data_IF_696884414471
#
_entry.id   IF_696884414471
#
_cell.length_a   1.000
_cell.length_b   1.000
_cell.length_c   1.000
_cell.angle_alpha   90.00
_cell.angle_beta   90.00
_cell.angle_gamma   90.00
#
_symmetry.space_group_name_H-M   'P 1'
#
loop_
_entity.id
_entity.type
_entity.pdbx_description
1 polymer ?
#
# COMPACT_ATOMS: atom_id res chain seq x y z
N UNK A 1 21.50 19.99 20.93
CA UNK A 1 20.19 20.21 20.35
C UNK A 1 19.98 18.67 20.56
N UNK A 2 18.81 17.74 20.72
CA UNK A 2 18.58 16.63 20.50
C UNK A 2 18.71 15.75 19.04
N UNK A 3 19.06 14.88 19.19
CA UNK A 3 19.48 13.70 17.84
C UNK A 3 18.21 12.76 17.25
N UNK A 4 17.91 12.52 16.49
CA UNK A 4 17.10 11.85 15.44
C UNK A 4 17.71 11.09 15.09
N UNK A 5 17.60 9.31 15.09
CA UNK A 5 18.72 8.21 14.59
C UNK A 5 17.46 8.20 13.44
N UNK A 6 18.01 7.83 12.08
CA UNK A 6 17.52 6.86 10.92
C UNK A 6 18.63 6.29 10.39
N UNK A 7 17.32 5.12 9.72
CA UNK A 7 18.13 4.00 8.52
C UNK A 7 18.24 4.86 7.75
N UNK A 8 18.95 5.02 6.88
CA UNK A 8 19.41 6.23 5.46
C UNK A 8 20.26 4.56 4.57
N UNK A 9 18.79 4.57 3.50
CA UNK A 9 19.79 3.75 2.46
C UNK A 9 20.91 4.84 1.55
N UNK A 10 21.76 4.80 1.75
CA UNK A 10 22.77 6.10 1.07
C UNK A 10 23.04 5.38 -0.52
N UNK A 11 22.59 4.83 -0.40
CA UNK A 11 22.68 3.99 -2.20
C UNK A 11 21.78 2.58 -2.44
N UNK A 12 21.70 2.15 -3.43
CA UNK A 12 21.53 0.83 -4.03
C UNK A 12 21.92 -0.33 -2.86
N UNK A 13 21.63 -0.85 -2.63
CA UNK A 13 22.02 -2.00 -1.21
C UNK A 13 22.74 -1.81 -0.01
N UNK A 14 22.61 -0.51 0.49
CA UNK A 14 23.74 0.21 1.15
C UNK A 14 22.78 0.72 2.33
N UNK A 15 22.38 0.55 3.90
CA UNK A 15 21.58 1.28 4.85
C UNK A 15 23.08 1.12 5.77
N UNK A 16 23.00 2.50 6.07
CA UNK A 16 23.37 2.96 7.77
C UNK A 16 22.50 3.60 8.88
N UNK A 17 23.13 3.42 9.63
CA UNK A 17 22.37 4.50 10.88
C UNK A 17 23.06 5.18 11.07
N UNK A 18 22.19 6.59 11.09
CA UNK A 18 22.43 8.39 10.62
C UNK A 18 21.91 9.13 12.14
N UNK A 19 22.73 10.13 12.95
CA UNK A 19 21.92 10.77 13.01
C UNK A 19 21.71 12.33 12.38
N UNK A 20 20.67 12.91 12.95
CA UNK A 20 20.18 14.09 11.95
C UNK A 20 19.99 15.23 13.42
N UNK A 21 19.79 16.34 13.20
CA UNK A 21 19.72 17.56 14.36
C UNK A 21 18.13 17.16 14.30
N UNK A 22 17.26 17.28 15.60
CA UNK A 22 15.88 17.71 15.64
C UNK A 22 15.30 19.09 14.67
N UNK A 23 14.77 19.08 14.01
CA UNK A 23 14.48 19.78 12.91
C UNK A 23 12.83 20.63 13.85
N UNK A 24 13.17 22.14 14.21
CA UNK A 24 12.25 22.95 14.18
C UNK A 24 10.76 22.96 13.25
N UNK A 25 9.49 22.74 13.36
CA UNK A 25 8.74 22.68 12.29
C UNK A 25 8.35 23.99 12.07
N UNK A 26 8.68 24.09 10.52
CA UNK A 26 8.25 25.32 9.64
C UNK A 26 6.36 25.68 9.59
N UNK A 27 6.07 26.99 9.56
CA UNK A 27 4.61 27.19 9.31
C UNK A 27 4.00 26.16 8.87
N UNK A 28 2.79 25.36 9.41
CA UNK A 28 1.66 24.46 8.60
C UNK A 28 2.73 23.06 8.97
N UNK A 29 4.29 22.83 8.94
CA UNK A 29 4.76 21.18 9.32
C UNK A 29 4.58 20.71 10.67
N UNK A 30 4.19 19.32 10.85
CA UNK A 30 4.21 18.42 11.69
C UNK A 30 5.55 17.97 12.02
N UNK A 31 5.95 17.64 13.20
CA UNK A 31 7.28 16.74 13.90
C UNK A 31 6.23 15.71 14.50
N UNK A 32 6.35 14.33 13.40
CA UNK A 32 5.30 13.32 14.46
C UNK A 32 7.08 12.14 14.72
N UNK A 33 6.47 11.14 15.98
CA UNK A 33 7.31 10.53 16.78
C UNK A 33 6.45 9.33 15.87
N UNK A 34 7.57 8.76 15.43
CA UNK A 34 7.27 7.28 14.96
C UNK A 34 7.15 6.19 15.40
N UNK A 35 5.51 5.69 15.48
CA UNK A 35 5.66 4.35 16.41
C UNK A 35 6.26 3.21 15.82
N UNK A 36 5.57 2.98 14.61
CA UNK A 36 5.59 2.18 13.34
C UNK A 36 5.80 3.06 12.04
N UNK A 37 6.81 1.92 10.94
CA UNK A 37 6.83 2.13 9.84
C UNK A 37 7.01 0.64 8.84
N UNK A 38 5.69 0.75 8.08
CA UNK A 38 5.72 -0.55 6.85
C UNK A 38 6.61 -0.66 6.37
N UNK A 39 7.21 -1.73 5.82
CA UNK A 39 7.99 -2.30 4.72
C UNK A 39 7.23 -2.46 3.44
N UNK A 40 7.08 -1.81 2.57
CA UNK A 40 6.50 -2.25 1.16
C UNK A 40 7.70 -2.89 0.08
N UNK A 41 6.77 -3.17 -0.82
CA UNK A 41 7.01 -3.85 -2.26
C UNK A 41 8.15 -2.22 -2.80
N UNK A 42 7.84 -1.43 -3.07
CA UNK A 42 8.29 0.19 -3.18
C UNK A 42 10.09 0.55 -2.46
N UNK A 43 9.90 0.10 -1.08
CA UNK A 43 11.19 0.38 -0.37
C UNK A 43 12.28 -1.31 -0.80
N UNK A 44 11.71 -2.47 -1.22
CA UNK A 44 13.03 -3.45 -1.73
C UNK A 44 13.05 -2.87 -2.74
N UNK A 45 12.62 -2.34 -3.88
CA UNK A 45 12.66 -2.54 -5.06
C UNK A 45 13.90 -1.10 -5.15
N UNK A 46 13.55 -0.22 -4.32
CA UNK A 46 14.60 1.31 -3.44
C UNK A 46 15.70 0.52 -3.64
N UNK A 47 15.65 -0.35 -2.22
CA UNK A 47 17.00 -0.79 -1.91
C UNK A 47 17.70 -1.57 -3.29
N UNK A 48 17.18 -2.13 -4.18
CA UNK A 48 17.77 -2.71 -5.44
C UNK A 48 18.08 -1.70 -6.06
N UNK A 49 17.61 -0.77 -5.85
CA UNK A 49 17.84 0.17 -6.94
C UNK A 49 16.96 0.42 -8.17
N UNK A 50 16.16 -0.40 -8.56
CA UNK A 50 15.25 -0.90 -9.40
C UNK A 50 14.24 0.26 -9.65
N UNK A 51 13.15 1.05 -8.69
CA UNK A 51 12.73 1.49 -8.20
C UNK A 51 13.00 3.28 -9.40
N UNK A 52 12.02 3.52 -10.01
CA UNK A 52 12.12 5.11 -10.76
C UNK A 52 10.29 5.63 -10.38
N UNK A 53 10.40 6.65 -9.99
CA UNK A 53 9.04 7.50 -9.77
C UNK A 53 8.51 7.65 -11.12
N UNK A 54 7.29 7.56 -11.20
CA UNK A 54 6.40 8.00 -11.47
C UNK A 54 6.83 7.43 -13.62
N UNK A 55 7.11 5.76 -13.56
CA UNK A 55 7.70 5.31 -14.77
C UNK A 55 6.40 5.50 -15.57
N UNK A 56 6.79 5.62 -16.86
CA UNK A 56 6.19 5.50 -18.10
C UNK A 56 4.75 7.26 -18.20
N UNK A 57 5.14 7.60 -17.43
CA UNK A 57 4.44 9.69 -17.30
C UNK A 57 5.61 10.19 -17.69
N UNK A 58 5.02 11.72 -18.25
CA UNK A 58 6.21 13.00 -18.10
C UNK A 58 6.73 13.13 -17.05
N UNK A 59 6.78 12.72 -15.62
CA UNK A 59 7.17 12.95 -14.72
C UNK A 59 8.27 12.18 -14.06
N UNK A 60 8.52 11.21 -15.15
CA UNK A 60 9.42 10.20 -15.11
C UNK A 60 10.54 10.41 -14.09
N UNK A 61 10.93 10.39 -13.05
CA UNK A 61 12.48 10.48 -12.33
C UNK A 61 13.27 9.43 -11.66
N UNK A 62 14.28 9.26 -11.79
CA UNK A 62 15.31 8.13 -11.25
C UNK A 62 15.24 9.07 -9.27
N UNK A 63 15.10 7.91 -8.39
CA UNK A 63 15.32 8.10 -7.35
C UNK A 63 17.00 8.91 -6.82
N UNK A 64 16.33 10.25 -5.93
CA UNK A 64 18.09 10.63 -5.58
C UNK A 64 17.95 9.70 -3.98
N UNK A 65 19.54 9.73 -3.68
CA UNK A 65 20.16 9.07 -2.79
C UNK A 65 21.18 10.28 -1.81
N UNK A 66 21.33 9.92 -0.64
CA UNK A 66 20.61 9.42 0.23
C UNK A 66 18.84 9.57 0.73
N UNK A 67 18.59 8.44 0.82
CA UNK A 67 16.88 8.58 1.17
C UNK A 67 16.82 7.74 2.53
N UNK A 68 15.65 8.17 3.44
CA UNK A 68 15.11 7.15 4.50
C UNK A 68 14.10 6.66 3.81
N UNK A 69 13.36 5.84 4.09
CA UNK A 69 12.63 5.18 3.60
C UNK A 69 11.43 4.84 4.45
N UNK A 70 10.68 4.12 3.77
CA UNK A 70 8.92 3.97 4.99
C UNK A 70 8.59 5.08 4.56
N UNK A 71 6.65 4.94 3.91
CA UNK A 71 5.98 5.70 3.62
C UNK A 71 4.80 5.09 4.26
N UNK A 72 4.65 4.15 4.78
CA UNK A 72 3.24 3.17 5.77
C UNK A 72 3.40 3.84 7.04
N UNK A 73 3.00 4.52 7.47
CA UNK A 73 3.39 5.22 8.75
C UNK A 73 2.54 5.22 10.10
N UNK A 74 2.65 5.06 11.20
CA UNK A 74 1.41 5.34 12.24
C UNK A 74 2.44 6.42 13.68
N UNK A 75 1.97 7.16 14.08
CA UNK A 75 2.76 7.85 15.17
C UNK A 75 1.87 9.03 15.67
N UNK A 76 2.61 9.69 16.36
CA UNK A 76 2.09 10.75 17.52
C UNK A 76 2.59 11.84 17.32
N UNK A 77 1.95 13.13 17.25
CA UNK A 77 1.94 14.36 16.78
C UNK A 77 3.57 15.02 18.46
N UNK A 78 4.78 15.42 17.75
CA UNK A 78 5.18 15.97 18.62
C UNK A 78 4.99 17.45 18.67
N UNK A 79 5.35 18.02 17.59
CA UNK A 79 4.86 19.79 17.73
C UNK A 79 4.51 19.87 16.59
N UNK A 80 3.68 20.84 16.32
CA UNK A 80 3.22 21.62 15.32
C UNK A 80 3.97 22.92 15.13
N UNK A 81 4.24 23.63 13.69
CA UNK A 81 4.62 24.89 13.09
C UNK A 81 3.14 25.67 12.80
N UNK A 82 2.67 26.15 14.37
CA UNK A 82 1.55 27.15 14.28
C UNK A 82 0.65 26.01 14.42
N UNK A 83 -1.03 26.61 13.74
CA UNK A 83 -2.22 25.72 13.76
C UNK A 83 -2.37 24.98 12.79
N UNK A 84 -2.28 23.33 13.07
CA UNK A 84 -2.34 22.67 12.07
C UNK A 84 -3.88 21.89 11.79
N UNK A 85 -4.20 21.24 10.64
CA UNK A 85 -5.71 20.39 11.27
C UNK A 85 -5.74 19.54 10.43
N UNK A 86 -6.19 18.21 11.40
CA UNK A 86 -6.28 17.00 10.97
C UNK A 86 -7.30 17.14 9.25
N UNK A 87 -7.59 16.15 9.01
CA UNK A 87 -8.64 15.69 7.40
C UNK A 87 -9.82 16.14 7.71
N UNK A 88 -10.42 16.19 9.14
CA UNK A 88 -11.43 16.51 9.32
C UNK A 88 -11.66 18.17 10.40
N UNK A 89 -10.59 18.76 9.73
CA UNK A 89 -10.66 19.85 10.48
C UNK A 89 -10.49 20.64 11.94
N UNK A 90 -10.06 19.38 12.56
CA UNK A 90 -9.84 19.42 14.27
C UNK A 90 -8.07 19.82 14.29
N UNK A 91 -7.89 20.59 15.42
CA UNK A 91 -6.93 20.96 15.72
C UNK A 91 -5.69 19.99 16.44
N UNK A 92 -4.74 19.59 15.90
CA UNK A 92 -3.86 18.93 16.15
C UNK A 92 -3.04 19.47 16.91
N UNK A 93 -2.48 18.30 17.94
CA UNK A 93 -2.01 18.57 19.75
C UNK A 93 -1.03 17.67 19.72
N UNK A 94 0.05 18.12 20.33
CA UNK A 94 1.30 16.89 20.96
C UNK A 94 0.66 15.67 21.46
N UNK A 95 0.67 14.60 21.27
CA UNK A 95 0.26 13.18 22.12
C UNK A 95 -1.13 12.86 21.10
N UNK A 96 -1.85 13.45 19.71
CA UNK A 96 -2.73 13.05 19.31
C UNK A 96 -1.44 11.76 17.87
N UNK A 97 -2.38 10.82 18.13
CA UNK A 97 -2.29 9.76 17.45
C UNK A 97 -2.55 10.12 15.69
N UNK A 98 -1.81 9.96 14.64
CA UNK A 98 -1.79 10.27 13.67
C UNK A 98 -1.37 9.16 12.10
N UNK A 99 -1.77 8.95 11.82
CA UNK A 99 -1.40 8.10 10.16
C UNK A 99 -1.61 9.18 8.96
N UNK A 100 0.08 10.23 8.38
CA UNK A 100 0.08 10.97 7.79
C UNK A 100 -0.12 10.24 6.02
N UNK A 101 -0.76 10.94 4.92
CA UNK A 101 -0.54 10.61 3.79
C UNK A 101 0.67 10.12 3.48
N UNK A 102 1.01 9.40 2.30
CA UNK A 102 2.31 8.87 2.18
C UNK A 102 2.68 10.04 1.03
N UNK A 103 1.69 10.95 0.83
CA UNK A 103 2.44 12.02 -0.78
C UNK A 103 2.09 13.37 0.13
N UNK A 104 3.00 14.19 -0.70
CA UNK A 104 2.36 15.68 -0.31
C UNK A 104 2.14 16.33 -2.20
N UNK A 105 0.92 17.38 -2.36
CA UNK A 105 0.68 17.73 -3.64
C UNK A 105 1.74 18.60 -3.55
N UNK A 106 1.96 19.22 -4.73
CA UNK A 106 2.07 20.58 -4.88
C UNK A 106 1.20 21.90 -4.95
N UNK A 107 -0.50 21.42 -4.63
CA UNK A 107 -1.31 22.06 -4.67
C UNK A 107 -1.94 23.51 -5.47
N UNK A 108 -0.68 23.66 -6.81
CA UNK A 108 -0.89 24.60 -7.75
C UNK A 108 -1.25 24.41 -9.31
N UNK A 109 -0.68 22.84 -10.09
CA UNK A 109 -0.96 22.20 -11.08
C UNK A 109 -2.03 22.01 -11.67
N UNK A 110 -2.74 21.89 -12.75
CA UNK A 110 -4.08 21.39 -12.66
C UNK A 110 -4.99 20.90 -12.29
N UNK A 111 -4.54 19.29 -11.66
CA UNK A 111 -4.98 18.47 -11.17
C UNK A 111 -5.48 18.88 -9.75
N UNK A 112 -4.39 19.60 -9.06
CA UNK A 112 -4.67 20.00 -7.59
C UNK A 112 -5.55 20.90 -7.53
N UNK A 113 -5.67 22.26 -8.67
CA UNK A 113 -6.29 23.33 -8.50
C UNK A 113 -8.10 22.44 -8.73
N UNK A 114 -8.34 21.49 -9.40
CA UNK A 114 -9.72 21.22 -9.66
C UNK A 114 -10.07 20.30 -8.71
N UNK A 115 -9.04 19.90 -7.66
CA UNK A 115 -9.69 19.05 -6.91
C UNK A 115 -9.73 17.20 -7.48
N UNK A 116 -9.06 17.20 -8.09
CA UNK A 116 -8.78 15.68 -8.41
C UNK A 116 -7.66 14.93 -7.53
N UNK A 117 -7.59 13.44 -7.69
CA UNK A 117 -7.29 12.64 -6.63
C UNK A 117 -5.99 13.00 -6.73
N UNK A 118 -5.54 13.22 -5.64
CA UNK A 118 -4.04 13.76 -4.93
C UNK A 118 -2.45 12.36 -5.94
N UNK A 119 -2.76 11.46 -6.45
CA UNK A 119 -2.24 10.96 -7.27
C UNK A 119 -1.75 11.08 -9.00
N UNK A 120 -2.95 11.93 -9.25
CA UNK A 120 -2.69 12.83 -10.64
C UNK A 120 -2.06 13.70 -10.54
N UNK A 121 -1.25 14.48 -8.88
CA UNK A 121 -0.78 15.63 -9.18
C UNK A 121 0.71 15.55 -10.09
N UNK A 122 0.96 16.60 -10.81
CA UNK A 122 2.00 16.41 -11.90
C UNK A 122 3.50 16.56 -10.78
N UNK A 123 3.80 17.29 -9.94
CA UNK A 123 4.69 17.31 -8.87
C UNK A 123 4.25 16.74 -7.35
N UNK A 124 3.70 15.65 -7.18
CA UNK A 124 3.78 14.99 -6.50
C UNK A 124 5.27 14.15 -5.69
N UNK A 125 5.21 14.22 -4.32
CA UNK A 125 6.16 14.32 -3.10
C UNK A 125 5.96 13.33 -2.56
N UNK A 126 6.72 11.99 -2.36
CA UNK A 126 6.31 10.50 -1.66
C UNK A 126 7.80 10.79 -0.53
N UNK A 127 7.09 10.76 0.44
CA UNK A 127 7.68 10.06 1.85
C UNK A 127 8.52 9.26 1.76
N UNK A 128 9.68 9.11 1.99
CA UNK A 128 10.47 7.74 1.88
C UNK A 128 10.63 7.12 0.56
N UNK A 129 10.34 8.09 -0.29
CA UNK A 129 10.83 7.90 -2.05
C UNK A 129 11.65 8.91 -2.73
N UNK A 130 10.48 9.87 -3.16
CA UNK A 130 11.42 11.10 -3.58
C UNK A 130 11.91 11.93 -2.71
N UNK A 131 11.22 12.39 -1.80
CA UNK A 131 12.09 13.30 -0.84
C UNK A 131 13.22 12.21 0.03
N UNK A 132 14.39 13.14 -0.59
CA UNK A 132 15.46 12.72 -0.02
C UNK A 132 16.10 12.98 1.31
N UNK A 133 16.96 12.75 2.17
CA UNK A 133 17.71 13.33 3.13
C UNK A 133 18.76 14.19 3.17
N UNK A 134 19.31 14.52 1.90
CA UNK A 134 20.11 15.23 2.02
C UNK A 134 20.60 16.71 2.48
N UNK A 135 18.83 17.19 1.83
CA UNK A 135 18.59 18.92 2.85
C UNK A 135 18.01 18.82 3.88
N UNK A 136 17.86 19.87 4.67
CA UNK A 136 17.13 19.93 5.98
C UNK A 136 16.26 20.36 5.26
N UNK A 137 15.14 19.68 6.08
CA UNK A 137 15.01 19.36 7.60
C UNK A 137 15.05 17.72 7.64
N UNK A 138 15.86 17.15 6.38
CA UNK A 138 16.33 15.73 6.38
C UNK A 138 15.15 14.28 6.65
N UNK A 139 14.20 14.73 7.44
CA UNK A 139 13.58 13.72 8.27
C UNK A 139 12.60 13.02 7.49
N UNK A 140 12.28 12.86 6.13
CA UNK A 140 11.36 12.57 5.17
C UNK A 140 10.83 10.85 5.26
N UNK A 141 11.20 10.17 5.99
CA UNK A 141 10.71 8.51 5.97
C UNK A 141 10.63 8.17 7.30
N UNK A 142 9.88 7.31 7.27
CA UNK A 142 9.39 6.57 8.40
C UNK A 142 10.38 5.55 9.29
N UNK A 143 11.66 4.96 8.54
CA UNK A 143 12.39 4.26 9.29
C UNK A 143 13.46 5.34 9.95
N UNK A 144 12.72 6.10 10.63
CA UNK A 144 13.73 7.02 11.30
C UNK A 144 12.51 7.25 12.96
N UNK A 145 13.28 7.75 14.08
CA UNK A 145 12.64 8.10 15.36
C UNK A 145 11.34 8.82 14.87
N UNK A 146 11.87 10.31 14.42
CA UNK A 146 10.64 10.77 13.80
C UNK A 146 10.74 11.19 12.47
N UNK A 147 9.65 11.77 12.00
CA UNK A 147 10.06 12.37 10.82
C UNK A 147 9.01 13.46 10.71
N UNK A 148 9.39 14.85 9.85
CA UNK A 148 9.01 15.42 9.17
C UNK A 148 8.12 15.61 8.00
N UNK A 149 6.86 16.44 8.52
CA UNK A 149 5.43 16.25 7.70
C UNK A 149 5.59 17.90 7.18
N UNK A 150 5.64 17.85 5.84
CA UNK A 150 5.15 19.12 5.09
C UNK A 150 4.44 19.98 5.11
N UNK A 151 4.79 21.28 5.08
CA UNK A 151 3.42 22.05 5.02
C UNK A 151 1.85 21.45 3.86
N UNK A 152 1.11 20.77 4.11
CA UNK A 152 0.25 20.75 3.15
C UNK A 152 0.07 19.07 3.18
N UNK A 153 0.51 18.28 4.18
CA UNK A 153 0.41 17.49 4.50
C UNK A 153 -0.93 16.65 4.88
N UNK A 154 -1.67 15.62 3.95
CA UNK A 154 -2.90 15.63 5.17
C UNK A 154 -2.19 14.34 6.13
N UNK A 155 -3.12 14.94 7.01
CA UNK A 155 -3.18 14.31 8.36
C UNK A 155 -4.14 13.74 8.86
N UNK A 156 -4.46 11.87 8.91
CA UNK A 156 -5.44 11.63 9.75
C UNK A 156 -5.51 11.32 11.03
N UNK A 157 -6.32 11.62 11.63
CA UNK A 157 -5.99 10.77 12.93
C UNK A 157 -6.77 9.85 13.55
N UNK A 158 -6.04 8.74 13.83
CA UNK A 158 -6.40 7.67 14.40
C UNK A 158 -7.79 7.35 15.59
N UNK A 159 -8.22 6.42 15.10
CA UNK A 159 -9.20 6.29 16.22
C UNK A 159 -8.92 5.65 17.27
N UNK A 160 -9.10 5.86 18.29
CA UNK A 160 -8.80 5.29 19.66
C UNK A 160 -8.84 3.98 20.18
N UNK A 161 -9.45 3.33 19.48
CA UNK A 161 -9.90 1.67 19.60
C UNK A 161 -8.54 1.05 18.34
N UNK A 162 -8.31 2.03 17.42
CA UNK A 162 -7.64 1.31 16.75
C UNK A 162 -5.80 1.19 16.95
N UNK A 163 -5.34 0.20 17.53
CA UNK A 163 -3.68 -0.22 17.63
C UNK A 163 -2.87 0.22 16.62
N UNK A 164 -1.94 0.83 17.20
CA UNK A 164 -0.71 1.21 16.15
C UNK A 164 -0.08 -0.08 15.23
N UNK A 165 -0.23 -1.34 15.74
CA UNK A 165 0.48 -2.08 15.12
C UNK A 165 -0.95 -2.73 13.76
N UNK A 166 -1.81 -2.06 13.86
CA UNK A 166 -3.17 -2.37 12.68
C UNK A 166 -3.31 -0.85 11.81
N UNK A 167 -3.16 0.33 12.97
CA UNK A 167 -3.06 1.42 12.65
C UNK A 167 -2.38 2.01 11.06
N UNK A 168 -0.71 0.95 11.10
CA UNK A 168 -0.22 1.46 10.56
C UNK A 168 -0.20 0.21 8.89
N UNK A 169 -1.12 0.27 8.94
CA UNK A 169 -2.04 -0.48 7.71
C UNK A 169 -3.20 0.21 7.00
N UNK A 170 -2.72 1.34 7.26
CA UNK A 170 -4.07 2.19 7.17
C UNK A 170 -3.40 2.89 5.34
N UNK A 171 -2.15 3.32 5.17
CA UNK A 171 -1.80 3.47 4.00
C UNK A 171 -2.05 2.26 2.97
N UNK A 172 -1.54 0.70 2.76
CA UNK A 172 -2.08 0.29 2.23
C UNK A 172 -3.60 -0.20 1.57
N UNK A 173 -4.25 -0.23 2.91
CA UNK A 173 -5.70 -0.54 3.02
C UNK A 173 -6.44 0.76 2.05
N UNK A 174 -5.89 2.35 2.27
CA UNK A 174 -6.13 3.10 1.31
C UNK A 174 -6.22 2.83 -0.55
N UNK A 175 -4.99 1.97 -0.71
CA UNK A 175 -4.13 1.30 -2.33
C UNK A 175 -6.05 0.75 -2.47
N UNK A 176 -6.59 -0.20 -1.69
CA UNK A 176 -7.38 -1.11 -2.04
C UNK A 176 -9.35 -0.44 -2.66
N UNK A 177 -9.13 1.19 -2.69
CA UNK A 177 -9.83 1.72 -3.48
C UNK A 177 -10.09 1.07 -4.64
N UNK A 178 -9.27 0.08 -5.26
CA UNK A 178 -9.72 -0.18 -6.77
C UNK A 178 -10.69 -1.63 -6.77
N UNK A 179 -10.74 -1.93 -5.12
CA UNK A 179 -12.56 -2.98 -5.14
C UNK A 179 -13.33 -2.29 -5.27
N UNK A 180 -13.76 -1.18 -4.96
CA UNK A 180 -14.46 -0.31 -5.18
C UNK A 180 -14.77 0.42 -6.17
N UNK A 181 -13.95 0.85 -7.21
CA UNK A 181 -14.60 1.15 -8.36
C UNK A 181 -14.16 -0.44 -9.66
N UNK A 182 -14.03 -0.94 -8.95
CA UNK A 182 -14.24 -2.35 -9.59
C UNK A 182 -15.79 -2.32 -9.27
N UNK A 183 -16.25 -2.89 -8.06
CA UNK A 183 -18.01 -3.02 -7.79
C UNK A 183 -18.48 -2.20 -8.84
N UNK A 184 -18.30 -0.87 -8.78
CA UNK A 184 -19.32 0.45 -9.61
C UNK A 184 -19.38 0.07 -10.27
N UNK A 185 -18.03 -0.19 -11.62
CA UNK A 185 -17.97 -1.10 -12.71
C UNK A 185 -18.85 -1.91 -13.04
N UNK A 186 -19.17 -3.01 -12.35
CA UNK A 186 -19.82 -4.23 -12.51
C UNK A 186 -21.32 -3.47 -12.51
N UNK A 187 -21.47 -2.71 -11.17
CA UNK A 187 -22.82 -2.49 -11.16
C UNK A 187 -23.54 -1.61 -12.26
N UNK A 188 -22.69 -0.62 -13.03
CA UNK A 188 -23.03 -0.19 -14.50
C UNK A 188 -23.28 -1.15 -15.77
N UNK A 189 -22.42 -1.73 -15.48
CA UNK A 189 -22.27 -3.28 -16.48
C UNK A 189 -23.41 -4.20 -16.71
N UNK A 190 -24.21 -4.35 -15.40
CA UNK A 190 -25.39 -4.97 -15.21
C UNK A 190 -25.17 -6.40 -14.61
N UNK A 191 -24.22 -6.16 -14.08
CA UNK A 191 -23.41 -7.39 -12.46
C UNK A 191 -23.97 -6.61 -10.99
N UNK A 192 -23.65 -7.83 -10.31
CA UNK A 192 -24.20 -7.82 -9.04
C UNK A 192 -22.84 -6.74 -8.29
N UNK A 193 -23.52 -5.81 -7.56
CA UNK A 193 -22.44 -5.20 -6.65
C UNK A 193 -21.76 -5.73 -5.26
N UNK A 194 -22.90 -6.91 -5.15
CA UNK A 194 -22.56 -7.77 -3.77
C UNK A 194 -22.82 -9.32 -3.85
N UNK A 195 -22.25 -10.06 -3.55
CA UNK A 195 -21.97 -11.26 -3.69
C UNK A 195 -21.00 -11.54 -4.89
N UNK A 196 -20.82 -11.12 -5.30
CA UNK A 196 -19.72 -11.28 -6.68
C UNK A 196 -18.83 -12.07 -6.17
N UNK A 197 -17.93 -12.88 -7.13
CA UNK A 197 -16.46 -13.28 -6.80
C UNK A 197 -15.55 -12.70 -7.53
N UNK A 198 -14.49 -12.58 -6.41
CA UNK A 198 -13.10 -12.12 -6.44
C UNK A 198 -12.19 -13.14 -6.54
N UNK A 199 -11.11 -12.81 -7.29
CA UNK A 199 -9.67 -13.74 -7.68
C UNK A 199 -8.87 -12.54 -6.75
N UNK A 200 -7.73 -12.67 -5.77
CA UNK A 200 -6.73 -12.21 -6.21
C UNK A 200 -5.52 -12.97 -6.07
N UNK A 201 -4.92 -12.28 -6.93
CA UNK A 201 -3.43 -12.78 -7.06
C UNK A 201 -2.02 -12.31 -6.79
N UNK A 202 -1.63 -13.52 -5.94
CA UNK A 202 -0.33 -12.29 -4.80
C UNK A 202 -1.34 -11.91 -3.59
N UNK A 203 -1.21 -13.00 -2.46
CA UNK A 203 -1.95 -12.63 -1.37
C UNK A 203 -0.78 -12.15 -0.61
N UNK A 204 0.51 -11.35 -0.55
CA UNK A 204 1.07 -10.15 -0.25
C UNK A 204 0.45 -9.30 0.71
N UNK A 205 1.38 -8.50 1.31
CA UNK A 205 0.86 -7.78 2.27
C UNK A 205 -0.51 -6.53 1.31
N UNK A 206 -0.38 -6.51 0.44
CA UNK A 206 -1.45 -5.35 -0.66
C UNK A 206 -2.50 -6.05 -0.69
N UNK A 207 -2.10 -8.06 -1.46
CA UNK A 207 -3.39 -8.22 -1.73
C UNK A 207 -4.04 -8.64 -0.46
N UNK A 208 -3.70 -9.39 0.32
CA UNK A 208 -4.26 -9.61 1.84
C UNK A 208 -5.46 -8.62 1.95
N UNK A 209 -4.74 -7.06 2.01
CA UNK A 209 -5.66 -5.98 2.05
C UNK A 209 -6.65 -5.72 1.20
N UNK A 210 -6.29 -6.14 0.04
CA UNK A 210 -7.43 -6.39 -1.34
C UNK A 210 -8.65 -7.55 -0.88
N UNK A 211 -7.99 -8.36 -0.29
CA UNK A 211 -9.27 -9.88 0.54
C UNK A 211 -9.54 -9.19 1.03
N UNK A 212 -9.29 -8.26 2.03
CA UNK A 212 -10.06 -7.78 3.06
C UNK A 212 -10.92 -6.83 3.16
N UNK A 213 -10.36 -5.93 1.93
CA UNK A 213 -11.63 -4.65 1.54
C UNK A 213 -12.80 -5.83 0.96
N UNK A 214 -12.44 -6.47 -0.09
CA UNK A 214 -13.82 -7.70 -0.71
C UNK A 214 -14.31 -8.13 0.20
N UNK A 215 -13.69 -9.00 1.12
CA UNK A 215 -14.75 -9.68 2.09
C UNK A 215 -15.88 -8.78 2.92
N UNK A 216 -15.29 -7.26 3.28
CA UNK A 216 -16.08 -6.67 4.13
C UNK A 216 -16.67 -5.93 3.06
N UNK A 217 -16.81 -5.46 1.48
CA UNK A 217 -17.74 -5.15 0.72
C UNK A 217 -18.75 -5.86 0.37
N UNK A 218 -18.58 -7.60 1.15
CA UNK A 218 -19.83 -8.36 0.29
C UNK A 218 -19.39 -9.14 -0.54
N UNK A 219 -18.30 -9.59 -1.06
CA UNK A 219 -17.91 -10.44 -2.04
C UNK A 219 -18.05 -11.95 -1.29
N UNK A 220 -19.10 -12.70 -2.42
CA UNK A 220 -19.76 -13.89 -2.06
C UNK A 220 -18.38 -15.09 -2.06
N UNK A 221 -17.65 -15.21 -2.64
CA UNK A 221 -16.75 -16.19 -3.34
C UNK A 221 -15.55 -15.14 -3.26
N UNK A 222 -14.30 -15.66 -2.30
CA UNK A 222 -13.08 -15.25 -2.50
C UNK A 222 -11.82 -16.29 -2.89
N UNK A 223 -11.20 -16.22 -4.07
CA UNK A 223 -9.83 -16.80 -4.65
C UNK A 223 -8.42 -16.41 -4.36
N UNK A 224 -7.71 -16.54 -4.02
CA UNK A 224 -6.07 -16.49 -3.20
C UNK A 224 -5.08 -17.42 -4.12
N UNK A 225 -4.33 -16.50 -4.68
CA UNK A 225 -2.82 -17.29 -5.09
C UNK A 225 -1.65 -16.64 -4.73
N UNK A 226 -1.11 -17.56 -4.48
CA UNK A 226 0.64 -16.88 -3.87
C UNK A 226 1.31 -18.35 -4.08
N UNK A 227 2.77 -17.84 -3.92
CA UNK A 227 3.57 -18.72 -3.95
C UNK A 227 4.29 -19.25 -2.32
N UNK A 228 3.52 -18.69 -1.54
CA UNK A 228 4.00 -19.54 -0.13
C UNK A 228 2.73 -19.50 0.94
N UNK A 229 3.21 -21.04 1.10
CA UNK A 229 1.62 -21.35 2.01
C UNK A 229 1.16 -20.89 3.20
N UNK A 230 2.11 -20.16 3.85
CA UNK A 230 1.93 -19.14 5.23
C UNK A 230 0.49 -18.11 5.04
N UNK A 231 1.26 -17.12 3.46
CA UNK A 231 0.30 -16.61 2.81
C UNK A 231 -1.47 -16.89 2.81
N UNK A 232 -1.67 -18.05 2.04
CA UNK A 232 -2.84 -18.82 1.80
C UNK A 232 -3.28 -19.29 3.00
N UNK A 233 -2.86 -19.49 4.06
CA UNK A 233 -3.32 -19.43 5.27
C UNK A 233 -3.54 -18.70 5.82
N UNK A 234 -3.25 -17.44 5.89
CA UNK A 234 -3.73 -16.16 6.33
C UNK A 234 -5.35 -16.05 5.68
N UNK A 235 -5.13 -16.11 4.22
CA UNK A 235 -5.82 -15.68 3.38
C UNK A 235 -7.05 -16.46 3.71
N UNK A 236 -7.27 -17.54 3.95
CA UNK A 236 -8.46 -18.47 4.34
C UNK A 236 -9.00 -17.79 5.80
N UNK A 237 -8.06 -17.76 6.84
CA UNK A 237 -8.20 -17.08 7.67
C UNK A 237 -9.22 -15.87 7.50
N UNK A 238 -9.38 -14.85 6.52
CA UNK A 238 -9.68 -13.73 6.49
C UNK A 238 -11.01 -14.30 5.62
N UNK A 239 -10.79 -15.39 5.19
CA UNK A 239 -12.06 -15.68 4.23
C UNK A 239 -12.15 -16.04 2.68
N UNK A 240 -11.03 -16.47 2.24
CA UNK A 240 -10.69 -17.31 1.10
C UNK A 240 -11.76 -18.08 1.24
N UNK A 241 -12.47 -18.50 0.09
CA UNK A 241 -12.84 -20.15 0.33
C UNK A 241 -12.13 -21.46 -0.98
N UNK A 242 -11.40 -20.63 -1.94
CA UNK A 242 -10.04 -20.99 -2.59
C UNK A 242 -8.62 -20.41 -2.59
N UNK A 243 -7.50 -21.39 -2.15
CA UNK A 243 -6.27 -21.11 -2.24
C UNK A 243 -5.72 -22.25 -3.48
N UNK A 244 -4.54 -21.16 -3.99
CA UNK A 244 -3.77 -22.06 -4.91
C UNK A 244 -2.53 -21.68 -4.54
N UNK A 245 -1.31 -22.48 -4.66
CA UNK A 245 -0.11 -22.27 -4.86
C UNK A 245 0.91 -21.92 -6.31
N UNK A 246 0.95 -21.30 -6.53
CA UNK A 246 1.72 -21.20 -7.73
C UNK A 246 2.68 -21.88 -8.60
N UNK A 247 3.54 -22.55 -6.88
CA UNK A 247 4.55 -23.17 -7.01
C UNK A 247 4.57 -24.39 -7.21
N UNK A 248 3.00 -25.04 -7.39
CA UNK A 248 2.18 -26.12 -7.47
C UNK A 248 1.46 -26.60 -8.80
N UNK A 249 0.72 -25.36 -8.90
CA UNK A 249 0.25 -25.41 -9.86
C UNK A 249 0.17 -24.55 -11.23
N UNK A 250 0.07 -25.35 -12.34
CA UNK A 250 0.33 -24.28 -13.70
C UNK A 250 -1.06 -23.28 -13.79
N UNK A 251 -0.55 -22.30 -14.45
CA UNK A 251 -1.66 -20.83 -15.22
C UNK A 251 -2.92 -21.62 -14.92
N UNK A 252 -2.87 -22.48 -16.50
CA UNK A 252 -3.76 -22.95 -17.10
C UNK A 252 -4.72 -23.78 -16.11
N UNK A 253 -4.16 -24.18 -14.59
CA UNK A 253 -5.04 -25.16 -13.68
C UNK A 253 -5.36 -24.48 -13.03
N UNK A 254 -5.11 -23.22 -12.74
CA UNK A 254 -5.43 -22.06 -11.69
C UNK A 254 -6.61 -21.09 -12.23
N UNK A 255 -6.56 -21.09 -13.58
CA UNK A 255 -7.91 -20.56 -14.09
C UNK A 255 -9.24 -21.15 -14.30
N UNK A 256 -8.84 -22.95 -14.66
CA UNK A 256 -9.86 -23.95 -15.09
C UNK A 256 -10.22 -23.72 -13.49
N UNK A 257 -9.60 -24.13 -12.35
CA UNK A 257 -9.82 -23.75 -11.00
C UNK A 257 -10.91 -23.16 -10.41
N UNK A 258 -10.25 -21.87 -11.19
CA UNK A 258 -10.88 -20.72 -10.70
C UNK A 258 -12.91 -20.41 -11.32
N UNK A 259 -12.26 -20.99 -12.63
CA UNK A 259 -13.66 -21.35 -12.88
C UNK A 259 -14.71 -22.39 -12.60
N UNK A 260 -14.34 -23.42 -12.16
CA UNK A 260 -15.39 -24.71 -12.17
C UNK A 260 -15.79 -24.16 -10.59
N UNK A 261 -14.75 -23.30 -9.44
CA UNK A 261 -15.16 -22.50 -8.19
C UNK A 261 -16.59 -21.46 -8.23
N UNK A 262 -16.49 -20.81 -9.61
CA UNK A 262 -17.49 -19.97 -9.81
C UNK A 262 -18.59 -20.23 -10.76
N UNK A 263 -18.94 -21.78 -10.95
CA UNK A 263 -20.04 -21.95 -11.39
C UNK A 263 -19.59 -22.39 -13.04
N UNK A 264 -18.36 -22.20 -13.37
CA UNK A 264 -18.09 -22.27 -14.60
C UNK A 264 -17.87 -21.14 -15.94
N UNK A 265 -17.92 -20.05 -15.62
CA UNK A 265 -18.08 -18.85 -15.54
C UNK A 265 -16.74 -17.86 -15.34
N UNK A 266 -15.94 -18.17 -14.32
CA UNK A 266 -15.06 -17.56 -13.80
C UNK A 266 -15.48 -16.23 -12.78
N UNK A 267 -14.15 -15.50 -12.25
CA UNK A 267 -14.67 -14.64 -11.05
C UNK A 267 -15.53 -13.42 -12.03
N UNK A 268 -16.00 -12.59 -11.44
CA UNK A 268 -16.47 -10.84 -11.72
C UNK A 268 -15.07 -10.00 -11.76
N UNK A 269 -14.76 -10.21 -10.63
CA UNK A 269 -13.53 -9.27 -10.37
C UNK A 269 -11.86 -10.41 -10.22
N UNK A 270 -10.95 -9.47 -10.67
CA UNK A 270 -9.53 -10.38 -11.03
C UNK A 270 -8.84 -9.07 -10.31
N UNK A 271 -7.83 -9.14 -9.08
CA UNK A 271 -7.37 -8.45 -8.69
C UNK A 271 -5.44 -9.03 -8.39
N UNK A 272 -4.75 -8.31 -9.24
CA UNK A 272 -3.35 -8.55 -9.50
C UNK A 272 -2.67 -7.58 -8.72
N UNK A 273 -1.93 -8.00 -7.95
CA UNK A 273 -1.31 -7.73 -6.33
C UNK A 273 0.50 -8.77 -6.05
N UNK A 274 0.64 -9.27 -7.20
CA UNK A 274 1.82 -10.38 -7.51
C UNK A 274 2.90 -9.54 -7.58
N UNK A 275 2.93 -7.93 -8.71
CA UNK A 275 4.15 -7.60 -8.80
C UNK A 275 4.99 -8.77 -10.03
N UNK A 276 4.77 -9.13 -10.65
CA UNK A 276 4.74 -10.02 -11.96
C UNK A 276 4.15 -9.91 -13.45
N UNK A 277 4.50 -9.53 -14.04
CA UNK A 277 3.81 -8.91 -15.10
C UNK A 277 2.99 -10.23 -16.32
N UNK A 278 3.64 -11.24 -15.73
CA UNK A 278 2.75 -12.73 -16.52
C UNK A 278 1.40 -13.18 -15.81
N UNK A 279 1.56 -12.75 -14.12
CA UNK A 279 0.24 -12.24 -13.79
C UNK A 279 -0.82 -11.58 -14.25
N UNK A 280 -0.69 -10.32 -14.71
CA UNK A 280 -1.86 -9.65 -15.49
C UNK A 280 -2.43 -10.26 -16.51
N UNK A 281 -1.44 -10.88 -17.24
CA UNK A 281 -2.02 -12.15 -18.13
C UNK A 281 -3.17 -13.42 -18.08
N UNK A 282 -2.34 -13.42 -16.89
CA UNK A 282 -3.37 -14.73 -15.88
C UNK A 282 -4.73 -14.14 -15.50
N UNK A 283 -4.66 -13.01 -14.77
CA UNK A 283 -5.95 -12.28 -14.69
C UNK A 283 -6.88 -11.96 -15.82
N UNK A 284 -6.03 -11.46 -16.53
CA UNK A 284 -7.35 -10.96 -18.23
C UNK A 284 -7.75 -12.32 -18.81
N UNK A 285 -6.97 -13.76 -18.62
CA UNK A 285 -7.79 -14.98 -18.85
C UNK A 285 -8.58 -15.81 -17.95
N UNK A 286 -8.54 -15.22 -16.88
CA UNK A 286 -9.22 -15.96 -15.60
C UNK A 286 -10.51 -15.00 -15.41
N UNK A 287 -10.46 -13.74 -15.30
CA UNK A 287 -11.95 -12.93 -15.15
C UNK A 287 -12.26 -13.32 -16.20
N UNK A 288 -13.76 -13.14 -15.83
CA UNK A 288 -15.30 -14.01 -16.86
C UNK A 288 -15.46 -12.91 -17.86
N UNK A 289 -16.18 -13.37 -18.89
CA UNK A 289 -16.71 -12.02 -19.87
C UNK A 289 -16.95 -10.84 -19.43
N UNK A 290 -17.26 -9.68 -19.95
CA UNK A 290 -17.93 -8.65 -18.97
C UNK A 290 -17.16 -8.10 -17.59
N UNK A 291 -16.36 -8.92 -16.70
CA UNK A 291 -15.82 -8.54 -15.38
C UNK A 291 -14.69 -7.46 -15.96
N UNK A 292 -13.92 -7.44 -14.54
CA UNK A 292 -12.92 -6.07 -13.94
C UNK A 292 -11.36 -6.76 -13.61
N UNK A 293 -10.68 -6.46 -14.37
CA UNK A 293 -9.23 -6.80 -13.81
C UNK A 293 -8.79 -5.41 -13.10
N UNK A 294 -8.37 -5.29 -11.76
CA UNK A 294 -7.39 -4.38 -11.37
C UNK A 294 -6.14 -5.14 -11.32
N UNK A 295 -5.16 -3.91 -12.08
CA UNK A 295 -3.47 -3.85 -11.79
C UNK A 295 -3.48 -3.00 -10.56
N UNK A 296 -2.74 -3.53 -9.48
CA UNK A 296 -2.14 -3.25 -8.72
C UNK A 296 -0.93 -3.46 -8.67
N UNK A 297 -0.24 -4.66 -8.76
CA UNK A 297 1.38 -4.69 -8.16
C UNK A 297 2.26 -4.72 -9.45
N UNK A 298 2.01 -4.48 -10.36
CA UNK A 298 3.03 -3.64 -10.89
C UNK A 298 3.66 -2.33 -11.00
N UNK A 299 3.74 -2.02 -9.66
CA UNK A 299 4.14 -0.70 -9.27
C UNK A 299 5.31 0.19 -9.71
N UNK A 300 6.22 -0.83 -9.90
CA UNK A 300 7.52 -0.53 -10.67
C UNK A 300 7.96 -1.26 -12.24
N UNK A 301 8.47 -0.94 -13.20
CA UNK A 301 8.38 -1.27 -14.28
C UNK A 301 9.18 -3.08 -14.31
N UNK A 302 8.67 -3.90 -14.43
CA UNK A 302 9.42 -5.19 -14.90
C UNK A 302 8.97 -5.85 -16.30
N UNK A 303 9.44 -4.78 -16.84
CA UNK A 303 9.13 -4.99 -18.26
C UNK A 303 7.66 -5.51 -19.15
N UNK A 304 7.52 -5.71 -20.25
CA UNK A 304 6.23 -5.67 -21.18
C UNK A 304 5.75 -7.02 -21.19
N UNK A 305 4.43 -7.47 -21.24
CA UNK A 305 3.83 -8.71 -21.64
C UNK A 305 3.04 -8.34 -22.96
N UNK A 306 3.14 -9.36 -23.64
CA UNK A 306 2.32 -9.68 -24.96
C UNK A 306 0.73 -9.45 -25.12
N UNK A 307 -0.17 -9.02 -25.40
CA UNK A 307 -1.56 -8.78 -24.82
C UNK A 307 -2.26 -8.83 -26.47
N UNK A 308 -3.39 -9.62 -26.51
CA UNK A 308 -4.19 -9.74 -27.87
C UNK A 308 -5.10 -8.78 -27.45
N UNK A 309 -5.18 -6.93 -28.12
CA UNK A 309 -6.87 -6.53 -27.82
C UNK A 309 -7.81 -7.68 -28.45
N UNK A 310 -8.09 -8.20 -28.99
CA UNK A 310 -9.44 -8.97 -29.70
C UNK A 310 -10.12 -9.77 -28.43
N UNK A 311 -8.72 -10.80 -27.99
CA UNK A 311 -9.40 -12.09 -27.61
C UNK A 311 -9.28 -11.74 -26.10
N UNK A 312 -8.29 -11.26 -25.57
CA UNK A 312 -8.40 -10.73 -24.15
C UNK A 312 -9.03 -9.64 -23.29
N UNK A 313 -9.15 -8.98 -24.50
CA UNK A 313 -9.81 -7.82 -23.76
C UNK A 313 -11.49 -7.09 -24.70
N UNK A 314 -11.57 -7.34 -26.22
CA UNK A 314 -12.49 -6.71 -26.89
C UNK A 314 -13.67 -7.69 -26.94
N UNK A 315 -13.77 -8.66 -27.41
CA UNK A 315 -14.48 -9.91 -27.53
C UNK A 315 -15.23 -10.07 -26.24
N UNK A 316 -14.01 -9.95 -24.93
CA UNK A 316 -14.66 -10.61 -23.41
C UNK A 316 -15.56 -9.54 -23.19
N UNK A 317 -15.47 -8.40 -23.33
CA UNK A 317 -15.83 -6.94 -23.18
C UNK A 317 -15.04 -7.30 -21.69
N UNK A 318 -13.68 -7.19 -21.66
CA UNK A 318 -13.33 -7.08 -19.87
C UNK A 318 -12.61 -4.97 -19.59
N UNK A 319 -12.94 -5.09 -18.56
CA UNK A 319 -12.60 -3.61 -17.86
C UNK A 319 -11.44 -3.85 -17.21
N UNK A 320 -10.29 -3.09 -17.33
CA UNK A 320 -9.06 -3.02 -16.99
C UNK A 320 -8.78 -1.61 -16.15
N UNK A 321 -8.28 -1.83 -14.63
CA UNK A 321 -8.31 -0.36 -13.95
C UNK A 321 -6.98 -0.61 -13.58
N UNK A 322 -6.20 0.49 -13.20
CA UNK A 322 -4.68 0.82 -13.17
C UNK A 322 -4.93 1.25 -11.67
N UNK A 323 -4.35 0.71 -10.82
CA UNK A 323 -4.33 1.57 -9.38
C UNK A 323 -2.63 1.66 -8.67
N UNK A 324 -1.90 2.51 -8.97
CA UNK A 324 -0.55 3.72 -9.16
C UNK A 324 -0.29 4.03 -7.79
N UNK A 325 -1.68 4.03 -6.71
CA UNK A 325 -1.41 4.29 -5.50
C UNK A 325 -2.15 4.35 -4.77
N UNK A 326 -2.29 4.96 -3.47
CA UNK A 326 -3.42 5.47 -2.46
C UNK A 326 -4.52 6.67 -3.06
N UNK A 327 -5.33 7.00 -1.99
CA UNK A 327 -6.03 8.03 -2.27
C UNK A 327 -6.28 8.14 -1.12
N UNK A 328 -5.61 9.74 -0.89
CA UNK A 328 -6.03 10.46 0.66
C UNK A 328 -7.73 10.42 1.18
N UNK A 329 -8.37 10.55 0.15
CA UNK A 329 -9.53 9.79 0.74
C UNK A 329 -10.48 8.48 1.14
N UNK A 330 -9.41 7.61 0.84
CA UNK A 330 -9.62 6.11 1.43
C UNK A 330 -8.55 6.22 2.97
N UNK A 331 -8.05 7.09 3.59
CA UNK A 331 -7.06 6.71 4.84
C UNK A 331 -8.53 6.71 5.71
N UNK A 332 -8.86 7.40 6.13
CA UNK A 332 -9.72 7.67 7.26
C UNK A 332 -11.47 6.53 7.30
N UNK A 333 -11.44 6.42 5.90
CA UNK A 333 -12.88 5.10 5.69
C UNK A 333 -11.78 3.52 5.96
N UNK A 334 -10.93 3.45 5.42
CA UNK A 334 -9.79 2.40 5.68
C UNK A 334 -9.43 2.39 7.19
N UNK A 335 -9.45 3.27 8.29
CA UNK A 335 -9.01 2.66 9.58
C UNK A 335 -10.18 2.58 10.46
N UNK A 336 -11.37 2.90 9.93
CA UNK A 336 -13.02 2.97 10.35
C UNK A 336 -13.16 1.74 10.11
N UNK A 337 -13.00 0.88 9.05
CA UNK A 337 -12.82 -0.27 8.27
C UNK A 337 -12.48 -0.97 9.31
N UNK A 338 -11.18 -1.27 9.56
CA UNK A 338 -10.07 -1.51 10.48
C UNK A 338 -10.92 -1.77 11.89
N UNK A 339 -10.88 -0.32 12.20
CA UNK A 339 -11.21 -0.45 14.17
C UNK A 339 -12.73 -1.24 13.94
N UNK A 340 -13.92 -1.07 12.99
CA UNK A 340 -15.43 -1.59 13.59
C UNK A 340 -14.97 -3.18 13.14
N UNK A 341 -13.50 -3.81 12.69
CA UNK A 341 -13.90 -5.27 12.84
C UNK A 341 -12.70 -5.85 13.17
N UNK A 342 -12.12 -5.01 14.23
CA UNK A 342 -11.02 -6.02 15.30
C UNK A 342 -11.37 -7.02 15.65
N UNK A 343 -12.83 -7.28 15.97
CA UNK A 343 -13.10 -8.38 16.77
C UNK A 343 -13.12 -9.61 16.11
N UNK A 344 -13.75 -9.42 14.77
CA UNK A 344 -14.51 -10.13 13.45
C UNK A 344 -13.05 -10.63 12.71
N UNK A 345 -11.53 -10.02 12.70
CA UNK A 345 -10.75 -10.54 11.72
C UNK A 345 -9.33 -10.46 12.25
N UNK A 346 -8.51 -11.11 11.99
CA UNK A 346 -7.53 -11.52 12.49
C UNK A 346 -6.29 -10.31 12.33
N UNK A 347 -6.24 -8.99 12.39
CA UNK A 347 -5.91 -7.80 11.86
C UNK A 347 -4.33 -7.99 12.94
N UNK A 348 -4.32 -8.58 13.57
CA UNK A 348 -2.95 -8.86 14.50
C UNK A 348 -1.87 -9.58 14.40
N UNK A 349 -2.67 -10.44 12.86
CA UNK A 349 -1.67 -11.48 12.83
C UNK A 349 -1.05 -10.89 11.30
N UNK A 350 -1.06 -9.79 10.85
CA UNK A 350 -0.44 -9.22 9.41
C UNK A 350 0.40 -8.74 9.79
N UNK A 351 1.10 -7.96 10.90
CA UNK A 351 2.61 -7.18 11.31
C UNK A 351 3.08 -8.64 12.06
N UNK A 352 3.69 -9.39 11.10
CA UNK A 352 4.25 -10.39 11.75
C UNK A 352 5.72 -10.13 12.50
N UNK A 353 6.39 -8.99 12.11
CA UNK A 353 7.68 -8.73 12.83
C UNK A 353 7.96 -6.80 12.77
N UNK A 354 8.14 -6.49 14.20
CA UNK A 354 8.24 -5.50 14.44
C UNK A 354 10.30 -5.63 14.76
N UNK A 355 10.72 -4.79 14.05
CA UNK A 355 12.24 -4.85 13.45
C UNK A 355 13.15 -3.07 14.06
N UNK A 356 13.76 -2.80 15.04
CA UNK A 356 14.64 -1.31 15.26
C UNK A 356 15.24 -1.23 14.02
N UNK A 357 15.73 -0.21 14.11
CA UNK A 357 16.74 0.54 12.83
C UNK A 357 17.67 0.11 12.89
N UNK A 358 18.47 -0.46 13.84
CA UNK A 358 19.43 -0.76 13.76
C UNK A 358 19.80 -2.53 12.87
N UNK A 359 18.20 -2.65 12.96
CA UNK A 359 18.16 -4.32 11.65
C UNK A 359 17.75 -3.78 10.56
N UNK A 360 17.47 -2.43 9.91
CA UNK A 360 16.78 -2.27 8.66
C UNK A 360 16.80 -3.16 7.48
N UNK A 361 18.41 -3.34 7.23
CA UNK A 361 18.95 -4.79 6.48
C UNK A 361 18.19 -5.46 6.81
N UNK A 362 18.48 -6.34 7.51
CA UNK A 362 17.75 -8.21 7.94
C UNK A 362 15.66 -7.73 8.05
N UNK A 363 15.43 -6.45 7.68
CA UNK A 363 14.21 -6.26 8.02
C UNK A 363 13.52 -6.27 6.35
N UNK A 364 14.31 -5.67 5.47
CA UNK A 364 14.07 -5.04 4.11
C UNK A 364 14.61 -7.20 3.71
N UNK A 365 15.72 -7.76 4.04
CA UNK A 365 15.60 -9.06 3.96
C UNK A 365 14.51 -10.27 4.17
N UNK A 366 14.41 -10.16 5.57
CA UNK A 366 13.16 -10.65 6.24
C UNK A 366 11.96 -10.80 5.32
N UNK A 367 11.54 -9.04 5.31
CA UNK A 367 10.28 -9.23 4.25
C UNK A 367 9.92 -10.06 2.90
N UNK A 368 11.29 -10.39 2.46
CA UNK A 368 11.29 -10.83 1.11
C UNK A 368 10.93 -12.55 1.25
N UNK A 369 10.59 -13.13 2.32
CA UNK A 369 10.74 -14.69 2.67
C UNK A 369 9.21 -14.80 3.38
N UNK A 370 9.10 -16.73 3.22
CA UNK A 370 8.05 -17.05 3.54
C UNK A 370 7.56 -16.74 5.11
N UNK A 371 8.51 -16.72 5.83
CA UNK A 371 8.84 -16.38 6.88
C UNK A 371 7.75 -15.27 7.95
N UNK A 372 7.55 -13.75 7.33
CA UNK A 372 7.07 -12.51 7.18
C UNK A 372 5.72 -12.36 6.28
N UNK A 373 4.87 -11.69 6.92
CA UNK A 373 4.13 -11.15 6.04
C UNK A 373 3.98 -9.71 5.71
N UNK A 374 3.94 -9.10 6.97
CA UNK A 374 4.31 -8.01 6.77
C UNK A 374 5.25 -7.43 8.01
N UNK A 375 6.31 -7.01 8.09
CA UNK A 375 7.30 -6.25 8.55
C UNK A 375 7.19 -4.72 8.94
N UNK A 376 7.58 -4.27 10.14
CA UNK A 376 7.80 -3.14 10.18
C UNK A 376 9.00 -2.52 10.88
N UNK A 377 9.17 -1.45 11.16
CA UNK A 377 10.41 -1.09 11.01
C UNK A 377 9.52 -0.30 12.70
N UNK A 378 9.98 -0.42 13.74
CA UNK A 378 10.16 -0.02 15.74
C UNK A 378 11.05 0.91 15.80
N UNK A 379 11.17 2.02 15.62
CA UNK A 379 12.01 2.94 16.08
C UNK A 379 12.80 3.23 17.29
N UNK A 380 11.57 3.08 18.15
CA UNK A 380 11.96 3.46 19.63
C UNK A 380 11.69 1.43 20.63
N UNK A 381 11.78 1.15 19.72
CA UNK A 381 11.74 -0.51 19.70
C UNK A 381 10.30 -1.13 19.90
N UNK A 382 10.19 -2.69 19.91
CA UNK A 382 8.86 -3.42 19.52
C UNK A 382 7.50 -3.16 20.89
N UNK A 383 8.40 -2.17 21.85
CA UNK A 383 7.01 -2.26 22.87
C UNK A 383 6.46 -0.95 22.84
N UNK A 384 6.43 -0.35 21.98
CA UNK A 384 6.12 1.71 22.23
C UNK A 384 4.68 1.52 21.18
#
# INVERSE_FOLDING_TARGET
MSVVRAAVTERPGVISLREFPMPDPAPGAVIMKVHYSGICGTDKHTFRGESKQYAGTPHERDLTYPLICGHENVGEVVATGGKVHDSEGRLLKSGDRIVPAANVTCGECHFCRNGYPYYMCENLEDYGNSLHCGPAPHLFGGWSEHMYLLPGTQVFRVPDELPNHVAVLTEIMSVTHGVETAQTLLGLIGGSRFAHSVAVLGVGPLGLCHLIKAKLLGAGQIIATDRFSSRLALAEAFGASLTMSVETTESAERIARAREHTGGIGPDIVLDCSGFPSTFIEAIKMVRVGGVVVEAGTFVDMGPVPINPNSDICTKNVSVIGVGGETSTSYLPSMRLMAANLKRLPFDRIVSHRMPLEQAREAIELAQTDAAMKVVMAPHGATA
#
